data_IF_024891807168
#
_entry.id   IF_024891807168
#
_cell.length_a   1.000
_cell.length_b   1.000
_cell.length_c   1.000
_cell.angle_alpha   90.00
_cell.angle_beta   90.00
_cell.angle_gamma   90.00
#
_symmetry.space_group_name_H-M   'P 1'
#
loop_
_entity.id
_entity.type
_entity.pdbx_description
1 polymer ?
#
# COMPACT_ATOMS: atom_id res chain seq x y z
N UNK A 1 -3.80 -11.01 6.98
CA UNK A 1 -4.51 -10.28 6.10
C UNK A 1 -3.64 -9.47 5.17
N UNK A 2 -3.07 -8.17 5.80
CA UNK A 2 -2.59 -7.80 5.51
C UNK A 2 -1.20 -8.11 4.48
N UNK A 3 -1.03 -8.39 5.20
CA UNK A 3 0.68 -9.59 4.95
C UNK A 3 0.99 -10.12 3.41
N UNK A 4 -0.06 -10.79 3.62
CA UNK A 4 -1.02 -11.64 2.09
C UNK A 4 -0.64 -10.57 0.64
N UNK A 5 -1.86 -9.19 1.05
CA UNK A 5 -1.97 -8.65 0.28
C UNK A 5 -0.37 -7.81 -0.42
N UNK A 6 0.38 -7.30 0.67
CA UNK A 6 1.51 -7.01 0.22
C UNK A 6 2.59 -7.93 -0.75
N UNK A 7 2.25 -9.29 -0.53
CA UNK A 7 2.97 -9.81 -1.15
C UNK A 7 2.29 -10.42 -2.21
N UNK A 8 0.96 -10.34 -2.25
CA UNK A 8 0.42 -10.78 -4.05
C UNK A 8 0.60 -9.06 -4.65
N UNK A 9 0.88 -7.58 -4.35
CA UNK A 9 1.06 -6.66 -4.83
C UNK A 9 2.86 -7.11 -5.71
N UNK A 10 3.62 -7.69 -4.62
CA UNK A 10 4.97 -8.00 -5.11
C UNK A 10 4.92 -8.80 -6.25
N UNK A 11 4.29 -10.20 -5.84
CA UNK A 11 3.71 -11.09 -7.27
C UNK A 11 3.24 -10.54 -8.40
N UNK A 12 2.52 -9.31 -8.00
CA UNK A 12 1.75 -8.86 -9.60
C UNK A 12 2.75 -8.12 -10.12
N UNK A 13 3.79 -7.59 -9.75
CA UNK A 13 5.23 -7.18 -9.66
C UNK A 13 6.55 -7.96 -10.72
N UNK A 14 6.38 -9.17 -10.01
CA UNK A 14 7.17 -10.34 -10.33
C UNK A 14 6.45 -10.87 -11.88
N UNK A 15 5.12 -11.15 -12.16
CA UNK A 15 4.46 -11.36 -13.00
C UNK A 15 4.22 -10.24 -14.17
N UNK A 16 5.25 -9.23 -14.05
CA UNK A 16 4.91 -7.72 -14.68
C UNK A 16 3.47 -7.54 -15.34
N UNK A 17 2.32 -7.65 -14.27
CA UNK A 17 1.63 -6.83 -14.40
C UNK A 17 1.33 -5.28 -13.71
N UNK A 18 1.80 -4.75 -14.40
CA UNK A 18 2.85 -3.53 -12.93
C UNK A 18 1.09 -2.57 -13.10
N UNK A 19 0.49 -2.50 -13.98
CA UNK A 19 -1.16 -1.67 -13.86
C UNK A 19 -2.34 -2.33 -12.81
N UNK A 20 -2.38 -3.79 -12.73
CA UNK A 20 -2.70 -4.08 -11.67
C UNK A 20 -1.66 -4.07 -10.08
N UNK A 21 -0.74 -4.61 -10.12
CA UNK A 21 -0.02 -4.08 -9.16
C UNK A 21 -0.04 -2.85 -8.75
N UNK A 22 0.10 -1.62 -9.02
CA UNK A 22 0.07 0.06 -8.68
C UNK A 22 -1.15 -0.14 -8.31
N UNK A 23 -2.61 -0.11 -9.13
CA UNK A 23 -3.71 -0.18 -8.44
C UNK A 23 -3.88 -0.80 -6.98
N UNK A 24 -3.59 -1.78 -7.07
CA UNK A 24 -3.71 -2.43 -5.63
C UNK A 24 -2.68 -1.78 -4.61
N UNK A 25 -1.33 -1.29 -4.91
CA UNK A 25 -0.47 -0.62 -3.97
C UNK A 25 -0.87 0.95 -3.63
N UNK A 26 -1.95 1.25 -5.02
CA UNK A 26 -2.85 2.54 -4.32
C UNK A 26 -3.89 2.25 -3.04
N UNK A 27 -4.36 1.51 -2.85
CA UNK A 27 -5.31 0.94 -2.06
C UNK A 27 -4.74 1.11 -0.72
N UNK A 28 -3.20 0.92 -0.52
CA UNK A 28 -3.14 0.34 0.77
C UNK A 28 -2.82 1.90 1.59
N UNK A 29 -2.44 3.39 1.65
CA UNK A 29 -2.76 4.49 2.16
C UNK A 29 -4.55 4.17 2.68
N UNK A 30 -5.46 4.41 1.93
CA UNK A 30 -7.00 3.87 2.63
C UNK A 30 -6.92 2.88 2.93
N UNK A 31 -6.56 1.44 2.95
CA UNK A 31 -6.24 0.59 3.67
C UNK A 31 -5.90 0.63 5.46
N UNK A 32 -4.30 1.41 5.50
CA UNK A 32 -4.05 2.04 6.16
C UNK A 32 -4.90 2.98 6.96
N UNK A 33 -5.06 4.16 6.43
CA UNK A 33 -6.32 5.20 6.81
C UNK A 33 -7.56 4.78 7.93
N UNK A 34 -8.40 3.85 7.06
CA UNK A 34 -9.64 2.95 7.30
C UNK A 34 -9.13 2.15 8.90
N UNK A 35 -8.28 1.29 8.57
CA UNK A 35 -8.34 0.53 9.74
C UNK A 35 -7.93 0.66 11.31
N UNK A 36 -7.53 2.13 11.07
CA UNK A 36 -7.34 3.14 12.34
C UNK A 36 -8.24 4.01 12.43
N UNK A 37 -9.46 3.56 12.01
CA UNK A 37 -10.95 4.43 12.13
C UNK A 37 -11.54 3.88 12.47
N UNK A 38 -12.25 4.02 13.64
CA UNK A 38 -13.55 2.64 14.50
C UNK A 38 -14.33 2.26 13.14
N UNK A 39 -14.75 3.39 12.45
CA UNK A 39 -15.85 3.03 11.52
C UNK A 39 -15.52 2.86 9.94
N UNK A 40 -14.06 2.28 9.85
CA UNK A 40 -13.59 2.01 8.75
C UNK A 40 -13.21 3.51 7.43
N UNK A 41 -13.82 4.81 8.20
CA UNK A 41 -13.44 5.78 6.83
C UNK A 41 -12.21 6.33 6.38
N UNK A 42 -12.15 6.91 5.61
CA UNK A 42 -11.15 7.39 5.32
C UNK A 42 -11.28 9.25 4.93
N UNK A 43 -10.37 10.00 4.79
CA UNK A 43 -10.80 11.37 4.35
C UNK A 43 -9.47 11.78 3.51
N UNK A 44 -9.48 12.43 2.83
CA UNK A 44 -8.13 13.07 1.43
C UNK A 44 -7.00 13.62 2.76
N UNK A 45 -7.41 13.75 3.68
CA UNK A 45 -6.31 14.72 4.59
C UNK A 45 -5.85 13.67 5.17
N UNK A 46 -6.68 12.67 5.60
CA UNK A 46 -5.68 11.30 6.47
C UNK A 46 -5.00 10.73 5.73
N UNK A 47 -5.14 10.49 4.42
CA UNK A 47 -4.14 9.85 3.73
C UNK A 47 -3.17 10.58 3.25
N UNK A 48 -3.44 11.95 2.86
CA UNK A 48 -2.40 12.71 2.16
C UNK A 48 -1.48 12.66 3.76
N UNK A 49 -1.45 12.77 4.78
CA UNK A 49 -1.27 12.46 6.14
C UNK A 49 -0.19 11.59 6.41
N UNK A 50 -1.05 10.05 6.12
CA UNK A 50 -0.39 9.31 5.81
C UNK A 50 0.89 9.05 5.17
N UNK A 51 0.77 9.28 3.95
CA UNK A 51 1.30 9.18 3.04
C UNK A 51 2.84 9.96 2.77
N UNK A 52 2.64 11.37 3.78
CA UNK A 52 3.87 12.28 3.99
C UNK A 52 4.46 11.22 4.99
N UNK A 53 4.29 10.54 5.61
CA UNK A 53 4.47 10.18 7.22
C UNK A 53 5.33 8.79 6.68
N UNK A 54 4.39 8.25 5.60
CA UNK A 54 5.19 6.76 5.33
C UNK A 54 5.93 6.83 4.32
N UNK A 55 5.56 7.57 3.55
CA UNK A 55 6.03 7.10 2.08
C UNK A 55 7.24 8.34 2.16
N UNK A 56 9.04 7.86 2.50
CA UNK A 56 9.83 8.12 2.26
C UNK A 56 11.19 6.95 2.75
N UNK A 57 12.35 7.17 2.84
CA UNK A 57 13.60 6.51 2.78
C UNK A 57 13.55 5.89 4.08
N UNK A 58 13.22 4.54 4.27
CA UNK A 58 14.02 4.29 5.41
C UNK A 58 15.32 4.46 5.72
N UNK A 59 15.60 4.57 7.34
CA UNK A 59 16.95 5.10 7.55
C UNK A 59 18.26 4.08 6.84
N UNK A 60 17.94 2.95 6.33
CA UNK A 60 18.74 2.35 5.56
C UNK A 60 18.97 2.73 4.27
N UNK A 61 17.73 2.94 3.25
CA UNK A 61 17.71 3.24 2.04
C UNK A 61 18.05 4.38 1.80
N UNK A 62 18.00 5.65 2.93
CA UNK A 62 18.80 6.68 2.92
C UNK A 62 20.20 6.81 2.43
N UNK A 63 21.00 5.54 2.78
CA UNK A 63 22.29 5.41 2.79
C UNK A 63 22.43 4.79 0.85
N UNK A 64 21.71 4.11 0.55
CA UNK A 64 22.03 3.12 -0.26
C UNK A 64 21.22 4.00 -1.88
N UNK A 65 20.94 5.38 -2.06
CA UNK A 65 20.48 6.10 -3.21
C UNK A 65 19.25 5.52 -3.78
N UNK A 66 18.42 4.48 -3.18
CA UNK A 66 17.65 3.77 -3.94
C UNK A 66 16.48 3.89 -4.33
N UNK A 67 15.93 4.99 -3.91
CA UNK A 67 15.06 5.39 -4.65
C UNK A 67 14.51 6.86 -4.42
N UNK A 68 14.20 7.99 -5.79
CA UNK A 68 13.59 8.94 -5.27
C UNK A 68 12.21 9.13 -4.58
N UNK A 69 12.55 9.32 -3.27
CA UNK A 69 11.52 9.39 -2.75
C UNK A 69 10.48 10.32 -2.52
N UNK A 70 11.15 11.26 -3.05
CA UNK A 70 10.47 13.07 -3.01
C UNK A 70 9.50 12.69 -4.06
N UNK A 71 10.32 12.59 -5.28
CA UNK A 71 9.10 12.19 -6.56
C UNK A 71 8.16 11.25 -6.42
N UNK A 72 8.63 10.13 -5.81
CA UNK A 72 7.50 9.07 -5.28
C UNK A 72 6.05 10.03 -4.48
N UNK A 73 6.42 10.01 -3.57
CA UNK A 73 5.63 11.00 -2.55
C UNK A 73 4.83 11.76 -3.02
N UNK A 74 5.27 12.84 -3.84
CA UNK A 74 4.21 13.75 -4.24
C UNK A 74 3.78 13.06 -5.18
N UNK A 75 4.16 12.62 -6.69
CA UNK A 75 3.53 11.86 -7.74
C UNK A 75 2.16 10.62 -6.76
N UNK A 76 2.36 10.07 -5.86
CA UNK A 76 1.03 8.95 -5.32
C UNK A 76 0.42 10.33 -4.07
N UNK A 77 0.65 11.15 -3.70
CA UNK A 77 -0.14 12.45 -2.84
C UNK A 77 -1.34 13.14 -3.94
N UNK A 78 -0.61 13.52 -5.03
CA UNK A 78 -1.68 13.93 -5.83
C UNK A 78 -2.39 13.21 -6.32
N UNK A 79 -2.06 11.87 -7.09
CA UNK A 79 -2.70 10.40 -7.17
C UNK A 79 -3.77 10.02 -6.10
N UNK A 80 -3.42 10.09 -5.22
CA UNK A 80 -4.44 9.84 -4.00
C UNK A 80 -6.23 10.83 -3.55
N UNK A 81 -5.09 12.26 -3.70
CA UNK A 81 -5.89 13.59 -3.94
C UNK A 81 -6.92 13.68 -5.15
N UNK A 82 -6.55 13.11 -6.19
CA UNK A 82 -6.90 13.25 -7.37
C UNK A 82 -8.72 11.94 -7.44
N UNK A 83 -8.30 10.72 -6.46
CA UNK A 83 -9.23 9.72 -6.67
C UNK A 83 -9.93 9.97 -5.48
N UNK A 84 -9.46 10.94 -4.67
CA UNK A 84 -10.07 11.13 -2.90
C UNK A 84 -11.17 12.34 -3.40
N UNK A 85 -11.26 13.09 -3.98
CA UNK A 85 -11.94 14.49 -4.29
C UNK A 85 -13.49 14.31 -4.18
N UNK A 86 -14.05 13.75 -3.79
CA UNK A 86 -15.50 13.88 -3.77
C UNK A 86 -16.66 13.26 -2.44
N UNK A 87 -15.87 12.87 -1.24
CA UNK A 87 -16.88 12.98 0.14
C UNK A 87 -16.17 13.13 1.24
N UNK A 88 -16.57 13.83 2.03
CA UNK A 88 -15.58 14.36 3.53
C UNK A 88 -14.98 13.35 4.05
N UNK A 89 -15.85 11.87 4.06
CA UNK A 89 -15.58 11.09 4.80
C UNK A 89 -16.06 9.86 4.13
N UNK A 90 -15.18 8.89 3.65
CA UNK A 90 -15.90 7.50 2.98
C UNK A 90 -15.02 6.19 3.22
N UNK A 91 -15.73 4.77 3.65
CA UNK A 91 -15.46 4.27 4.06
C UNK A 91 -14.94 3.20 2.65
N UNK A 92 -13.54 3.08 2.14
CA UNK A 92 -13.17 2.89 1.27
C UNK A 92 -13.31 0.93 0.44
N UNK A 93 -14.55 0.79 0.08
CA UNK A 93 -15.85 -0.43 0.58
C UNK A 93 -14.77 -1.51 -0.49
N UNK A 94 -14.03 -0.99 -1.62
CA UNK A 94 -13.74 -1.73 -2.72
C UNK A 94 -12.27 -2.24 -2.37
N UNK A 95 -11.13 -1.59 -1.73
CA UNK A 95 -9.91 -1.37 -1.27
C UNK A 95 -9.82 -2.78 -0.01
N UNK A 96 -11.31 -2.54 0.88
CA UNK A 96 -11.25 -3.37 2.27
C UNK A 96 -12.01 -4.66 1.63
N UNK A 97 -12.47 -4.85 0.90
CA UNK A 97 -13.15 -5.88 -0.43
C UNK A 97 -11.96 -6.65 -0.63
N UNK A 98 -11.08 -5.96 -1.86
CA UNK A 98 -9.99 -6.61 -2.21
C UNK A 98 -8.91 -7.62 -0.76
N UNK A 99 -8.72 -6.30 0.14
CA UNK A 99 -8.35 -6.96 1.73
C UNK A 99 -8.45 -8.36 1.58
N UNK A 100 -9.91 -8.72 1.83
CA UNK A 100 -10.73 -10.02 2.08
C UNK A 100 -10.65 -11.02 1.41
N UNK A 101 -10.95 -10.13 0.19
CA UNK A 101 -11.01 -11.53 -0.66
C UNK A 101 -9.84 -11.91 -1.31
N UNK A 102 -8.40 -11.16 -1.32
CA UNK A 102 -7.21 -12.24 -1.19
C UNK A 102 -6.85 -13.07 -0.62
N UNK A 103 -8.02 -13.47 0.60
CA UNK A 103 -7.95 -14.34 1.27
C UNK A 103 -7.79 -16.15 0.71
N UNK A 104 -7.72 -16.10 -0.62
CA UNK A 104 -8.47 -17.30 -1.66
C UNK A 104 -7.49 -17.48 -2.22
N UNK A 105 -6.53 -16.98 -2.99
CA UNK A 105 -5.03 -17.45 -3.67
C UNK A 105 -4.60 -17.74 -3.05
N UNK A 106 -4.35 -19.17 -3.21
CA UNK A 106 -3.52 -19.96 -2.63
C UNK A 106 -2.21 -20.71 -3.31
N UNK A 107 -1.20 -19.44 -3.46
CA UNK A 107 -0.33 -19.64 -4.49
C UNK A 107 1.18 -19.14 -3.57
N UNK A 108 1.88 -20.12 -3.07
CA UNK A 108 3.07 -19.43 -2.34
C UNK A 108 3.85 -18.47 -3.26
N UNK A 109 4.22 -17.26 -2.76
CA UNK A 109 5.02 -16.34 -3.31
C UNK A 109 6.44 -16.32 -3.50
N UNK A 110 7.10 -16.95 -4.63
CA UNK A 110 8.60 -16.68 -4.30
C UNK A 110 8.67 -15.36 -4.55
N UNK A 111 9.72 -15.40 -3.17
CA UNK A 111 10.49 -13.55 -3.10
C UNK A 111 10.26 -12.90 -4.32
N UNK A 112 10.16 -11.56 -4.26
CA UNK A 112 10.73 -10.33 -5.72
C UNK A 112 11.87 -10.30 -5.60
N UNK A 113 12.61 -10.61 -6.06
CA UNK A 113 13.79 -10.43 -6.90
C UNK A 113 14.15 -9.19 -7.28
N UNK A 114 14.54 -7.62 -6.54
CA UNK A 114 14.89 -6.74 -6.67
C UNK A 114 16.18 -6.42 -8.51
N UNK A 115 16.84 -7.92 -8.28
CA UNK A 115 18.10 -7.40 -9.40
C UNK A 115 17.43 -8.09 -11.05
N UNK A 116 16.31 -7.49 -11.20
CA UNK A 116 15.25 -7.48 -12.80
C UNK A 116 15.32 -6.15 -13.07
N UNK A 117 15.90 -5.11 -12.38
CA UNK A 117 15.25 -3.86 -12.92
C UNK A 117 16.17 -3.38 -13.80
N UNK A 118 17.19 -3.89 -14.29
CA UNK A 118 18.21 -3.35 -15.30
C UNK A 118 17.51 -3.09 -17.20
N UNK A 119 16.28 -3.85 -16.95
CA UNK A 119 16.29 -3.52 -18.77
C UNK A 119 14.23 -2.99 -18.73
N UNK A 120 14.11 -2.10 -18.05
CA UNK A 120 12.88 -1.78 -17.74
C UNK A 120 12.56 -0.69 -18.34
N UNK A 121 11.40 -0.06 -19.26
CA UNK A 121 11.16 0.92 -20.05
C UNK A 121 10.76 1.91 -18.76
N UNK A 122 10.88 3.41 -18.96
CA UNK A 122 11.28 4.17 -18.48
C UNK A 122 9.94 3.92 -16.65
N UNK A 123 8.79 3.73 -18.03
CA UNK A 123 7.00 3.73 -17.30
C UNK A 123 6.83 2.05 -16.35
N UNK A 124 7.95 1.35 -16.69
CA UNK A 124 7.67 0.31 -15.75
C UNK A 124 8.67 0.33 -14.65
N UNK A 125 9.79 0.88 -14.98
CA UNK A 125 10.52 1.47 -13.83
C UNK A 125 10.01 2.08 -12.94
N UNK A 126 9.19 3.60 -12.88
CA UNK A 126 8.22 3.81 -11.93
C UNK A 126 7.25 3.58 -11.92
N UNK A 127 6.63 2.27 -12.04
CA UNK A 127 5.17 1.77 -11.76
C UNK A 127 6.08 0.83 -10.21
N UNK A 128 7.68 -0.10 -10.80
CA UNK A 128 7.96 -0.83 -9.30
C UNK A 128 8.45 0.11 -8.77
N UNK A 129 9.28 1.54 -8.70
CA UNK A 129 9.32 2.20 -7.41
C UNK A 129 8.28 2.71 -6.87
N UNK A 130 7.08 3.57 -7.38
CA UNK A 130 5.96 3.68 -7.01
C UNK A 130 5.45 2.32 -5.67
N UNK A 131 5.29 0.94 -6.63
CA UNK A 131 4.64 -0.03 -5.38
C UNK A 131 6.27 -0.59 -4.50
N UNK A 132 7.22 -0.73 -4.90
CA UNK A 132 7.47 -0.51 -3.81
C UNK A 132 7.73 0.44 -2.59
N UNK A 133 7.83 1.72 -2.90
CA UNK A 133 7.82 2.54 -2.16
C UNK A 133 6.12 2.89 -1.41
N UNK A 134 5.06 2.44 -1.74
CA UNK A 134 3.70 2.08 -1.10
C UNK A 134 4.27 0.49 -0.28
N UNK A 135 4.35 -0.55 -0.46
CA UNK A 135 4.64 -1.29 0.31
C UNK A 135 5.70 -1.49 1.29
N UNK A 136 6.78 -0.60 1.10
CA UNK A 136 7.84 -0.08 2.25
C UNK A 136 7.00 0.28 3.21
N UNK A 137 6.43 1.15 3.24
CA UNK A 137 5.72 2.44 3.73
C UNK A 137 4.26 1.67 4.54
N UNK A 138 3.28 0.45 3.87
CA UNK A 138 2.53 -0.44 4.72
C UNK A 138 3.35 -0.54 5.52
N UNK A 139 4.39 -1.51 5.05
CA UNK A 139 4.99 -2.63 6.19
C UNK A 139 5.60 -2.12 7.23
N UNK A 140 6.09 -0.54 6.95
CA UNK A 140 6.73 -0.10 8.67
C UNK A 140 5.48 0.78 9.11
N UNK A 141 4.44 1.06 8.43
CA UNK A 141 2.96 1.55 9.06
C UNK A 141 2.76 0.17 10.04
N UNK A 142 2.59 -0.92 9.74
CA UNK A 142 2.23 -1.78 10.27
C UNK A 142 3.07 -2.51 11.28
N UNK A 143 4.30 -2.60 11.49
CA UNK A 143 5.86 -2.96 12.17
C UNK A 143 5.25 -1.79 12.99
N UNK A 144 5.85 -0.57 13.27
CA UNK A 144 5.68 0.54 14.12
C UNK A 144 4.94 1.07 15.00
N UNK A 145 3.89 0.58 14.36
CA UNK A 145 2.52 1.38 14.45
C UNK A 145 1.07 0.48 14.93
N UNK A 146 0.64 -0.04 13.60
CA UNK A 146 -0.54 -1.06 13.29
C UNK A 146 -0.99 -2.06 13.99
N UNK A 147 0.09 -2.80 14.66
CA UNK A 147 0.55 -4.39 15.11
C UNK A 147 -0.03 -3.84 16.29
N UNK A 148 0.26 -2.68 17.14
CA UNK A 148 0.22 -2.33 18.71
C UNK A 148 -1.35 -1.50 18.57
N UNK A 149 -1.99 -1.17 17.40
CA UNK A 149 -3.14 -0.26 17.69
C UNK A 149 -4.50 -1.38 17.83
N UNK A 150 -5.35 -0.84 19.08
CA UNK A 150 -6.56 -1.84 19.22
C UNK A 150 -7.38 -1.83 18.23
N UNK A 151 -7.64 -0.34 18.06
CA UNK A 151 -8.44 -0.13 16.45
C UNK A 151 -8.64 -1.02 15.33
N UNK A 152 -7.01 -1.16 15.22
CA UNK A 152 -6.15 -1.79 13.55
C UNK A 152 -7.05 -3.22 13.65
N UNK A 153 -6.60 -3.35 15.18
CA UNK A 153 -6.97 -5.07 15.00
C UNK A 153 -7.90 -5.62 15.42
N UNK A 154 -9.15 -5.06 15.62
CA UNK A 154 -10.39 -5.18 16.44
C UNK A 154 -11.11 -5.18 14.80
N UNK A 155 -10.58 -4.06 13.70
CA UNK A 155 -10.40 -3.63 12.39
C UNK A 155 -10.72 -5.01 11.67
N UNK A 156 -9.54 -5.18 11.88
CA UNK A 156 -8.73 -7.06 11.14
C UNK A 156 -9.49 -7.58 11.82
N UNK A 157 -9.97 -8.55 12.59
CA UNK A 157 -10.46 -9.03 13.61
C UNK A 157 -11.94 -9.10 12.56
N UNK A 158 -12.35 -8.18 12.21
CA UNK A 158 -13.91 -7.85 11.47
C UNK A 158 -13.79 -8.20 11.04
N UNK A 159 -13.32 -7.50 9.69
CA UNK A 159 -13.06 -7.88 8.71
C UNK A 159 -12.68 -9.40 7.94
N UNK A 160 -12.16 -10.03 9.25
CA UNK A 160 -11.45 -11.42 8.80
C UNK A 160 -12.92 -12.60 9.31
N UNK A 161 -14.37 -12.21 9.87
CA UNK A 161 -15.00 -13.02 10.44
C UNK A 161 -16.12 -12.52 9.79
N UNK A 162 -16.62 -11.21 9.16
CA UNK A 162 -17.59 -11.42 8.34
C UNK A 162 -17.69 -11.79 7.13
N UNK A 163 -18.33 -12.90 7.16
CA UNK A 163 -18.80 -13.99 5.52
C UNK A 163 -19.68 -13.39 4.98
#
# INVERSE_FOLDING_TARGET
MLARYLTDIEQLLDEQHGEAALREAFDLPRIAVALTDPELRCSGEQLKSWCQQWIGPSGYERAAGGLDYERVGRSVSERVAQEGGATPESVPTRALKRLRLRRHMRTPPRGFSVSRSENLAPQQAETVDMCTALVEAARRWYARSACHDTVVQANLARLAVLR
#
